data_IF_609651452349
#
_entry.id   IF_609651452349
#
_cell.length_a   1.000
_cell.length_b   1.000
_cell.length_c   1.000
_cell.angle_alpha   90.00
_cell.angle_beta   90.00
_cell.angle_gamma   90.00
#
_symmetry.space_group_name_H-M   'P 1'
#
loop_
_entity.id
_entity.type
_entity.pdbx_description
1 polymer ?
#
# COMPACT_ATOMS: atom_id res chain seq x y z
N UNK A 1 -23.70 -42.17 1.91
CA UNK A 1 -23.13 -41.02 1.63
C UNK A 1 -23.92 -39.92 1.29
N UNK A 2 -24.26 -38.79 2.72
CA UNK A 2 -24.65 -37.83 2.69
C UNK A 2 -24.07 -36.61 1.82
N UNK A 3 -25.37 -35.57 1.37
CA UNK A 3 -25.00 -34.78 0.45
C UNK A 3 -24.39 -33.67 0.79
N UNK A 4 -23.82 -32.58 -0.35
CA UNK A 4 -22.44 -31.67 0.16
C UNK A 4 -23.34 -30.27 0.62
N UNK A 5 -22.33 -29.65 1.29
CA UNK A 5 -22.31 -28.26 1.80
C UNK A 5 -21.32 -27.81 0.97
N UNK A 6 -21.98 -26.67 -0.15
CA UNK A 6 -21.69 -25.53 -0.73
C UNK A 6 -21.39 -24.72 0.48
N UNK A 7 -19.95 -24.38 0.53
CA UNK A 7 -19.32 -23.08 1.06
C UNK A 7 -19.90 -21.93 0.66
N UNK A 8 -20.93 -21.10 0.99
CA UNK A 8 -21.35 -19.58 0.54
C UNK A 8 -20.45 -18.83 1.16
N UNK A 9 -19.69 -18.20 0.15
CA UNK A 9 -18.86 -17.20 1.23
C UNK A 9 -19.89 -16.38 1.78
N UNK A 10 -19.84 -16.25 2.90
CA UNK A 10 -20.69 -14.77 3.23
C UNK A 10 -20.15 -13.62 3.19
N UNK A 11 -20.97 -12.79 2.74
CA UNK A 11 -20.31 -11.34 2.39
C UNK A 11 -19.63 -11.13 4.22
N UNK A 12 -18.31 -10.40 3.79
CA UNK A 12 -18.12 -9.81 4.98
C UNK A 12 -19.00 -9.46 6.16
N UNK A 13 -19.30 -9.38 7.10
CA UNK A 13 -20.37 -8.81 7.82
C UNK A 13 -19.60 -7.63 9.20
N UNK A 14 -19.39 -6.50 8.67
CA UNK A 14 -18.97 -5.16 9.68
C UNK A 14 -19.98 -5.05 10.98
N UNK A 15 -19.34 -4.83 12.08
CA UNK A 15 -19.57 -5.03 12.66
C UNK A 15 -19.45 -3.58 13.43
N UNK A 16 -19.93 -2.74 14.49
CA UNK A 16 -19.75 -1.65 15.32
C UNK A 16 -19.47 -2.29 16.83
N UNK A 17 -17.87 -1.77 17.14
CA UNK A 17 -17.72 -2.07 18.09
C UNK A 17 -16.67 -1.06 18.71
N UNK A 18 -17.53 -0.68 19.75
CA UNK A 18 -16.92 1.04 20.24
C UNK A 18 -16.97 2.07 19.70
N UNK A 19 -17.56 2.27 18.63
CA UNK A 19 -18.04 3.31 17.75
C UNK A 19 -16.95 2.90 16.46
N UNK A 20 -16.38 1.96 16.42
CA UNK A 20 -15.66 1.14 15.62
C UNK A 20 -15.89 0.49 14.72
N UNK A 21 -15.84 0.51 13.22
CA UNK A 21 -15.82 -0.11 12.27
C UNK A 21 -15.39 -1.73 12.55
N UNK A 22 -15.74 -2.54 12.52
CA UNK A 22 -14.32 -3.45 12.27
C UNK A 22 -15.24 -5.08 11.74
N UNK A 23 -14.68 -5.81 11.17
CA UNK A 23 -14.83 -7.72 10.07
C UNK A 23 -14.64 -8.25 11.14
N UNK A 24 -15.29 -9.01 11.11
CA UNK A 24 -14.96 -10.83 12.14
C UNK A 24 -14.88 -12.07 11.02
N UNK A 25 -14.35 -12.46 10.86
CA UNK A 25 -13.98 -13.82 10.26
C UNK A 25 -14.13 -14.91 10.87
N UNK A 26 -14.55 -15.80 10.45
CA UNK A 26 -13.81 -17.87 10.87
C UNK A 26 -12.56 -17.77 10.24
N UNK A 27 -11.44 -18.31 11.33
CA UNK A 27 -10.42 -19.28 10.63
C UNK A 27 -10.77 -20.41 11.04
N UNK A 28 -11.00 -21.27 10.41
CA UNK A 28 -11.12 -22.75 10.19
C UNK A 28 -9.62 -23.65 10.81
N UNK A 29 -9.37 -24.55 11.64
CA UNK A 29 -7.77 -25.22 11.87
C UNK A 29 -7.79 -26.28 11.07
N UNK A 30 -6.53 -25.87 10.67
CA UNK A 30 -5.77 -26.49 9.53
C UNK A 30 -5.72 -28.11 9.80
N UNK A 31 -5.84 -28.08 11.19
CA UNK A 31 -5.76 -29.62 11.26
C UNK A 31 -7.42 -30.57 11.00
N UNK A 32 -7.96 -31.69 10.59
CA UNK A 32 -8.95 -32.15 10.55
C UNK A 32 -9.41 -32.67 11.84
N UNK A 33 -10.45 -32.31 11.88
CA UNK A 33 -11.09 -32.46 14.06
C UNK A 33 -10.72 -30.91 14.58
N UNK A 34 -9.87 -30.04 14.52
CA UNK A 34 -9.48 -28.77 14.86
C UNK A 34 -10.94 -27.96 15.21
N UNK A 35 -10.79 -26.98 16.34
CA UNK A 35 -11.74 -25.80 16.45
C UNK A 35 -11.26 -24.86 15.69
N UNK A 36 -12.20 -23.69 14.74
CA UNK A 36 -11.84 -22.72 14.15
C UNK A 36 -11.84 -21.69 15.14
N UNK A 37 -11.70 -21.13 15.13
CA UNK A 37 -11.68 -19.63 15.78
C UNK A 37 -11.42 -18.07 15.28
N UNK A 38 -12.16 -17.34 16.25
CA UNK A 38 -12.91 -15.94 15.71
C UNK A 38 -11.78 -14.73 15.22
N UNK A 39 -11.20 -14.49 14.27
CA UNK A 39 -10.42 -13.08 13.89
C UNK A 39 -11.15 -11.77 13.98
N UNK A 40 -11.06 -11.04 14.29
CA UNK A 40 -11.17 -9.60 14.05
C UNK A 40 -10.02 -8.56 13.24
N UNK A 41 -10.49 -8.52 11.85
CA UNK A 41 -9.96 -7.79 11.19
C UNK A 41 -9.96 -6.39 11.74
N UNK A 42 -9.44 -5.67 11.43
CA UNK A 42 -9.87 -3.69 12.05
C UNK A 42 -8.42 -2.71 10.75
N UNK A 43 -8.66 -3.02 9.79
CA UNK A 43 -7.86 -2.49 8.74
C UNK A 43 -6.82 -3.32 8.42
N UNK A 44 -5.40 -2.92 8.98
CA UNK A 44 -4.19 -3.59 8.77
C UNK A 44 -4.23 -4.77 9.79
N UNK A 45 -5.14 -4.53 11.24
CA UNK A 45 -4.70 -5.26 11.84
C UNK A 45 -5.56 -6.88 12.57
N UNK A 46 -5.02 -7.76 12.40
CA UNK A 46 -5.74 -8.76 12.41
C UNK A 46 -5.71 -9.66 13.63
N UNK A 47 -6.16 -10.02 14.25
CA UNK A 47 -6.23 -10.03 16.02
C UNK A 47 -7.05 -11.34 16.25
N UNK A 48 -6.91 -12.33 17.30
CA UNK A 48 -7.80 -13.02 17.93
C UNK A 48 -9.13 -12.61 18.67
N UNK A 49 -10.18 -12.70 18.22
CA UNK A 49 -11.37 -11.85 19.16
C UNK A 49 -11.44 -11.67 20.50
N UNK A 50 -10.59 -12.60 21.34
CA UNK A 50 -10.82 -13.10 22.67
C UNK A 50 -9.50 -11.92 22.74
N UNK A 51 -8.54 -11.22 22.22
CA UNK A 51 -7.61 -10.63 22.78
C UNK A 51 -8.15 -9.04 22.06
N UNK A 52 -8.81 -9.01 21.23
CA UNK A 52 -9.46 -7.87 20.30
C UNK A 52 -10.19 -7.07 21.72
N UNK A 53 -11.36 -8.11 22.24
CA UNK A 53 -11.79 -7.78 23.75
C UNK A 53 -11.31 -7.46 24.57
N UNK A 54 -10.20 -7.85 24.75
CA UNK A 54 -9.03 -7.30 26.22
C UNK A 54 -8.17 -6.20 25.85
N UNK A 55 -8.43 -5.74 24.55
CA UNK A 55 -7.25 -4.68 23.90
C UNK A 55 -5.72 -4.86 24.80
N UNK A 56 -5.71 -6.20 24.39
CA UNK A 56 -4.36 -6.86 24.39
C UNK A 56 -4.06 -7.24 23.20
N UNK A 57 -2.72 -6.66 22.83
CA UNK A 57 -1.48 -7.04 21.86
C UNK A 57 -0.91 -7.93 21.39
N UNK A 58 -1.25 -8.82 22.27
CA UNK A 58 -0.06 -9.58 22.68
C UNK A 58 -0.25 -11.15 21.00
N UNK A 59 -1.45 -11.05 20.51
CA UNK A 59 -1.51 -11.95 18.87
C UNK A 59 -2.01 -11.33 18.00
N UNK A 60 -1.78 -9.64 17.60
CA UNK A 60 -1.87 -8.42 16.62
C UNK A 60 -1.12 -9.47 15.43
N UNK A 61 -1.61 -9.17 14.77
CA UNK A 61 -0.62 -9.42 13.19
C UNK A 61 -1.34 -7.97 12.28
N UNK A 62 0.12 -7.21 11.85
CA UNK A 62 -0.68 -6.10 10.62
C UNK A 62 -0.51 -6.93 9.08
N UNK A 63 -1.33 -7.29 8.61
CA UNK A 63 -1.21 -7.75 7.38
C UNK A 63 -0.94 -6.20 6.32
N UNK A 64 0.14 -6.41 5.67
CA UNK A 64 0.40 -4.55 5.09
C UNK A 64 0.12 -4.84 3.82
N UNK A 65 -0.47 -5.86 3.25
CA UNK A 65 -1.40 -6.07 1.87
C UNK A 65 -2.00 -4.46 1.34
N UNK A 66 -2.39 -4.14 2.60
CA UNK A 66 -3.48 -2.77 2.49
C UNK A 66 -2.71 -1.55 2.37
N UNK A 67 -1.39 -1.82 3.50
CA UNK A 67 -0.56 -0.85 3.07
C UNK A 67 -0.56 -0.69 1.38
N UNK A 68 -1.10 0.87 1.05
CA UNK A 68 -1.36 0.99 -0.17
C UNK A 68 0.53 1.63 -0.61
N UNK A 69 1.06 0.74 -0.90
CA UNK A 69 2.88 0.97 -1.17
C UNK A 69 2.44 2.10 -2.27
N UNK A 70 2.58 2.92 -2.38
CA UNK A 70 3.15 4.35 -4.04
C UNK A 70 3.16 3.27 -4.57
N UNK A 71 2.76 3.13 -6.41
CA UNK A 71 3.49 2.44 -7.41
C UNK A 71 5.12 2.33 -7.52
N UNK A 72 5.93 3.50 -6.90
CA UNK A 72 6.88 3.75 -6.51
C UNK A 72 7.87 2.72 -5.83
N UNK A 73 7.24 2.33 -4.78
CA UNK A 73 7.39 0.98 -4.15
C UNK A 73 7.85 -0.39 -4.68
N UNK A 74 6.70 -0.53 -5.56
CA UNK A 74 6.51 -1.80 -6.27
C UNK A 74 7.72 -1.91 -7.62
N UNK A 75 8.47 -0.69 -7.60
CA UNK A 75 9.69 -0.74 -8.58
C UNK A 75 10.68 -1.26 -7.71
N UNK A 76 11.53 -2.03 -8.07
CA UNK A 76 12.94 -2.52 -7.81
C UNK A 76 13.95 -1.23 -7.84
N UNK A 77 14.83 -0.95 -7.06
CA UNK A 77 15.48 -0.09 -6.83
C UNK A 77 16.33 0.60 -8.13
N UNK A 78 16.79 -0.38 -8.74
CA UNK A 78 17.47 -0.54 -10.05
C UNK A 78 16.45 0.50 -11.54
N UNK A 79 15.17 -0.15 -10.93
CA UNK A 79 14.64 0.71 -12.37
C UNK A 79 13.64 1.59 -12.09
N UNK A 80 14.03 2.54 -10.47
CA UNK A 80 13.55 3.52 -10.30
C UNK A 80 14.33 4.99 -11.04
N UNK A 81 13.91 6.01 -11.46
CA UNK A 81 14.46 6.50 -12.38
C UNK A 81 15.06 7.77 -10.95
N UNK A 82 16.78 7.93 -10.72
CA UNK A 82 17.32 8.72 -9.90
C UNK A 82 17.58 10.14 -11.16
N UNK A 83 17.80 10.82 -9.88
CA UNK A 83 17.99 12.46 -10.52
C UNK A 83 19.68 12.51 -9.81
N UNK A 84 20.74 13.06 -10.70
CA UNK A 84 21.94 13.04 -10.16
C UNK A 84 21.75 14.42 -10.07
N UNK A 85 22.01 15.05 -8.67
CA UNK A 85 21.68 16.36 -8.41
C UNK A 85 23.12 16.94 -7.11
N UNK A 86 24.07 15.71 -7.47
CA UNK A 86 25.16 16.10 -6.08
C UNK A 86 25.58 17.15 -6.22
N UNK A 87 25.93 18.07 -7.50
CA UNK A 87 26.35 19.58 -7.50
C UNK A 87 25.91 20.28 -7.14
N UNK A 88 24.63 20.48 -7.05
CA UNK A 88 23.45 21.64 -7.56
C UNK A 88 23.22 22.04 -5.77
N UNK A 89 23.49 23.47 -5.34
CA UNK A 89 23.26 24.31 -4.21
C UNK A 89 21.60 24.88 -4.43
N UNK A 90 20.70 24.23 -3.97
CA UNK A 90 19.72 24.65 -3.77
C UNK A 90 19.05 25.67 -2.70
N UNK A 91 18.69 26.61 -2.35
CA UNK A 91 17.51 27.75 -1.85
C UNK A 91 16.93 26.80 -0.99
N UNK A 92 16.00 26.96 0.25
CA UNK A 92 14.81 26.32 0.71
C UNK A 92 13.53 25.60 -0.54
N UNK A 93 12.88 27.37 -0.93
CA UNK A 93 12.12 26.81 -1.88
C UNK A 93 12.39 26.37 -3.06
N UNK A 94 13.44 26.80 -3.84
CA UNK A 94 14.16 25.60 -4.71
C UNK A 94 13.83 23.96 -4.72
N UNK A 95 14.74 23.84 -3.21
CA UNK A 95 14.80 22.40 -3.06
C UNK A 95 13.19 21.72 -2.99
N UNK A 96 12.60 22.79 -2.40
CA UNK A 96 11.01 22.07 -2.24
C UNK A 96 10.51 21.96 -3.68
N UNK A 97 10.73 23.04 -4.78
CA UNK A 97 10.27 23.11 -5.80
C UNK A 97 10.58 21.75 -6.21
N UNK A 98 12.21 21.23 -6.46
CA UNK A 98 13.18 20.10 -6.75
C UNK A 98 12.33 18.72 -6.32
N UNK A 99 12.13 18.86 -5.14
CA UNK A 99 11.42 17.71 -4.35
C UNK A 99 9.74 17.03 -4.82
N UNK A 100 9.12 18.15 -5.70
CA UNK A 100 7.78 18.23 -5.81
C UNK A 100 8.08 17.46 -7.26
N UNK A 101 8.67 18.56 -8.04
CA UNK A 101 8.74 17.64 -9.20
C UNK A 101 9.54 16.41 -10.14
N UNK A 102 10.16 16.12 -9.11
CA UNK A 102 11.44 14.78 -8.79
C UNK A 102 10.25 13.48 -8.51
N UNK A 103 9.24 13.89 -7.37
CA UNK A 103 7.98 13.54 -7.05
C UNK A 103 7.51 12.89 -7.93
N UNK A 104 6.74 14.25 -8.72
CA UNK A 104 5.68 13.86 -10.16
C UNK A 104 6.07 13.15 -11.12
N UNK A 105 7.32 13.33 -11.63
CA UNK A 105 8.23 12.33 -11.92
C UNK A 105 8.32 10.74 -12.19
N UNK A 106 8.67 10.29 -10.53
CA UNK A 106 8.51 9.53 -10.39
C UNK A 106 7.32 8.97 -10.33
N UNK A 107 6.69 9.31 -10.04
CA UNK A 107 4.99 8.64 -10.01
C UNK A 107 4.68 8.32 -11.29
N UNK A 108 4.73 9.26 -12.32
CA UNK A 108 4.81 8.61 -13.65
C UNK A 108 5.37 7.63 -14.50
N UNK A 109 6.59 7.85 -14.18
CA UNK A 109 7.59 6.90 -14.42
C UNK A 109 6.64 5.21 -13.39
N UNK A 110 6.43 5.39 -12.35
CA UNK A 110 5.81 4.23 -11.62
C UNK A 110 4.28 3.70 -12.20
N UNK A 111 3.85 4.35 -13.02
CA UNK A 111 2.73 4.14 -14.33
C UNK A 111 2.72 3.73 -15.11
N UNK A 112 4.01 3.91 -16.06
CA UNK A 112 4.21 3.25 -16.87
C UNK A 112 5.07 2.12 -16.57
N UNK A 113 5.17 1.62 -15.78
CA UNK A 113 5.94 0.09 -14.73
C UNK A 113 4.48 -0.22 -14.43
N UNK A 114 4.07 0.23 -13.86
CA UNK A 114 2.92 -0.75 -13.24
C UNK A 114 1.53 -1.28 -15.03
N UNK A 115 1.47 -0.34 -15.51
CA UNK A 115 0.89 -0.69 -17.10
C UNK A 115 1.61 -1.61 -17.94
N UNK A 116 2.84 -2.18 -17.41
CA UNK A 116 3.52 -3.11 -18.03
C UNK A 116 4.19 -2.50 -19.74
N UNK A 117 4.40 -0.59 -19.34
CA UNK A 117 4.69 0.03 -20.66
C UNK A 117 6.17 0.03 -20.06
N UNK A 118 7.21 0.05 -21.05
CA UNK A 118 8.51 1.18 -21.02
C UNK A 118 8.35 2.42 -20.18
N UNK A 119 9.55 2.37 -20.17
CA UNK A 119 9.48 3.80 -18.99
C UNK A 119 10.44 4.94 -20.51
N UNK A 120 9.40 6.05 -20.87
CA UNK A 120 10.28 6.47 -21.88
C UNK A 120 11.34 7.41 -21.10
N UNK A 121 12.41 7.27 -20.03
CA UNK A 121 13.10 8.35 -19.14
C UNK A 121 13.55 9.12 -19.36
N UNK A 122 13.81 9.32 -21.11
CA UNK A 122 14.64 10.64 -21.90
C UNK A 122 13.72 11.64 -21.93
N UNK A 123 12.52 11.12 -22.32
CA UNK A 123 11.23 11.89 -22.67
C UNK A 123 10.81 12.68 -21.08
N UNK A 124 10.57 11.69 -19.59
CA UNK A 124 10.30 12.38 -18.65
C UNK A 124 11.35 13.13 -18.26
N UNK A 125 12.92 12.83 -18.60
CA UNK A 125 13.66 14.10 -17.46
C UNK A 125 14.14 14.91 -18.66
N UNK A 126 13.90 15.29 -19.75
CA UNK A 126 13.72 16.49 -20.64
C UNK A 126 12.62 17.19 -20.61
N UNK A 127 11.51 16.54 -20.08
CA UNK A 127 10.17 17.22 -19.45
C UNK A 127 10.41 17.57 -18.23
N UNK A 128 11.06 17.00 -16.80
CA UNK A 128 12.04 17.49 -16.11
C UNK A 128 12.06 18.49 -15.95
N UNK A 129 13.98 18.57 -16.53
CA UNK A 129 14.97 19.93 -16.86
C UNK A 129 14.26 21.21 -17.45
N UNK A 130 13.11 20.94 -18.80
CA UNK A 130 12.51 21.40 -18.87
C UNK A 130 11.57 22.70 -17.88
N UNK A 131 10.65 21.99 -17.04
CA UNK A 131 9.95 22.51 -16.00
C UNK A 131 10.92 23.06 -15.11
N UNK A 132 12.05 22.83 -14.60
CA UNK A 132 12.82 23.70 -13.92
C UNK A 132 13.34 24.93 -14.48
N UNK A 133 13.57 24.69 -15.90
CA UNK A 133 14.58 26.21 -16.35
C UNK A 133 13.00 27.14 -16.43
N UNK A 134 11.82 26.62 -17.09
CA UNK A 134 10.96 27.55 -17.69
C UNK A 134 10.66 28.40 -16.41
N UNK A 135 10.74 28.04 -14.93
CA UNK A 135 10.04 29.32 -14.23
C UNK A 135 8.21 28.70 -13.67
N UNK A 136 7.61 28.86 -14.99
CA UNK A 136 6.30 28.34 -15.22
C UNK A 136 5.54 27.05 -14.68
N UNK A 137 5.80 27.08 -13.33
CA UNK A 137 4.82 25.91 -12.48
C UNK A 137 3.27 26.76 -11.68
N UNK A 138 2.22 26.34 -12.36
CA UNK A 138 1.01 27.25 -11.75
C UNK A 138 0.97 26.17 -10.39
#
# INVERSE_FOLDING_TARGET
>A
MPPGCKAVNPKPQRYDMDGREVQIEWQYATEPGGKGFLVVVDGPLRQPFSDYMKNTEENATYDGQDLNTSNLHMIARDRRISFNDTHKVYNRLEAMKVAKEQALVREKAAGYVKDGRDVPADELMTKYKKCLESGDIE
#
